data_IF_921496182483
#
_entry.id   IF_921496182483
#
_cell.length_a   1.000
_cell.length_b   1.000
_cell.length_c   1.000
_cell.angle_alpha   90.00
_cell.angle_beta   90.00
_cell.angle_gamma   90.00
#
_symmetry.space_group_name_H-M   'P 1'
#
loop_
_entity.id
_entity.type
_entity.pdbx_description
1 polymer ?
#
# COMPACT_ATOMS: atom_id res chain seq x y z
N UNK A 1 -24.40 -10.65 -7.33
CA UNK A 1 -24.47 -11.63 -7.88
C UNK A 1 -24.81 -11.59 -9.36
N UNK A 2 -26.06 -10.87 -9.67
CA UNK A 2 -26.52 -10.88 -11.17
C UNK A 2 -25.70 -10.32 -12.13
N UNK A 3 -25.11 -9.07 -11.62
CA UNK A 3 -23.90 -8.67 -12.26
C UNK A 3 -23.03 -9.36 -12.57
N UNK A 4 -22.08 -9.60 -11.57
CA UNK A 4 -20.94 -10.83 -11.81
C UNK A 4 -21.03 -11.93 -12.54
N UNK A 5 -22.15 -12.54 -12.38
CA UNK A 5 -22.23 -13.29 -13.34
C UNK A 5 -22.45 -13.23 -15.10
N UNK A 6 -23.29 -11.55 -15.29
CA UNK A 6 -23.14 -11.11 -16.44
C UNK A 6 -22.01 -10.75 -16.88
N UNK A 7 -21.14 -10.33 -16.20
CA UNK A 7 -19.37 -9.85 -16.10
C UNK A 7 -19.23 -11.15 -16.77
N UNK A 8 -19.11 -12.41 -16.10
CA UNK A 8 -18.30 -13.95 -16.30
C UNK A 8 -18.97 -14.40 -17.66
N UNK A 9 -20.06 -13.70 -18.37
CA UNK A 9 -20.58 -14.66 -19.08
C UNK A 9 -20.53 -14.21 -20.13
N UNK A 10 -20.35 -12.83 -20.19
CA UNK A 10 -19.33 -11.39 -21.18
C UNK A 10 -18.10 -12.23 -21.39
N UNK A 11 -17.14 -11.94 -20.28
CA UNK A 11 -16.19 -12.50 -20.52
C UNK A 11 -15.39 -14.29 -21.23
N UNK A 12 -16.89 -15.03 -21.15
CA UNK A 12 -16.52 -16.48 -21.34
C UNK A 12 -17.26 -16.70 -22.82
N UNK A 13 -17.76 -15.32 -23.09
CA UNK A 13 -18.14 -15.19 -24.85
C UNK A 13 -17.08 -14.41 -25.71
N UNK A 14 -16.31 -13.60 -24.90
CA UNK A 14 -15.00 -12.55 -25.55
C UNK A 14 -14.09 -14.11 -25.99
N UNK A 15 -13.55 -14.56 -25.50
CA UNK A 15 -12.64 -15.64 -25.88
C UNK A 15 -13.05 -17.25 -26.33
N UNK A 16 -13.13 -17.85 -27.32
CA UNK A 16 -14.09 -18.82 -28.20
C UNK A 16 -12.90 -19.79 -27.42
N UNK A 17 -11.57 -19.61 -27.18
CA UNK A 17 -10.72 -20.82 -27.09
C UNK A 17 -10.64 -21.26 -25.51
N UNK A 18 -10.91 -22.66 -24.89
CA UNK A 18 -10.69 -23.44 -24.07
C UNK A 18 -9.63 -22.75 -23.12
N UNK A 19 -9.26 -22.41 -21.98
CA UNK A 19 -8.10 -22.16 -21.35
C UNK A 19 -7.35 -23.36 -21.56
N UNK A 20 -5.91 -22.82 -21.40
CA UNK A 20 -5.05 -23.87 -21.02
C UNK A 20 -4.85 -23.48 -19.23
N UNK A 21 -4.50 -22.37 -18.88
CA UNK A 21 -4.49 -22.33 -17.25
C UNK A 21 -5.33 -21.80 -17.01
N UNK A 22 -6.30 -22.15 -15.69
CA UNK A 22 -7.36 -21.90 -15.09
C UNK A 22 -6.57 -21.28 -13.63
N UNK A 23 -6.52 -19.76 -13.67
CA UNK A 23 -5.92 -19.23 -12.16
C UNK A 23 -6.84 -19.24 -11.13
N UNK A 24 -6.48 -19.12 -9.82
CA UNK A 24 -7.90 -18.75 -8.87
C UNK A 24 -6.49 -17.45 -8.38
N UNK A 25 -7.26 -15.86 -7.95
CA UNK A 25 -7.05 -15.06 -7.23
C UNK A 25 -7.60 -14.55 -5.98
N UNK A 26 -7.00 -14.97 -4.88
CA UNK A 26 -7.66 -14.78 -3.52
C UNK A 26 -7.41 -13.26 -3.24
N UNK A 27 -8.43 -12.58 -2.85
CA UNK A 27 -8.66 -11.27 -2.22
C UNK A 27 -9.17 -11.27 -1.08
N UNK A 28 -8.54 -10.79 -0.22
CA UNK A 28 -8.47 -10.16 0.94
C UNK A 28 -9.42 -9.37 1.15
N UNK A 29 -10.76 -9.66 1.57
CA UNK A 29 -11.45 -8.11 2.11
C UNK A 29 -11.87 -7.17 0.69
N UNK A 30 -11.74 -7.96 -0.44
CA UNK A 30 -12.24 -7.02 -1.46
C UNK A 30 -13.16 -7.94 -2.13
N UNK A 31 -14.13 -6.74 -2.24
CA UNK A 31 -14.99 -7.07 -3.12
C UNK A 31 -15.62 -6.48 -4.35
N UNK A 32 -15.21 -6.89 -5.42
CA UNK A 32 -15.92 -6.38 -6.32
C UNK A 32 -16.96 -4.93 -6.65
N UNK A 33 -17.69 -5.79 -5.95
CA UNK A 33 -19.01 -4.76 -5.76
C UNK A 33 -19.19 -3.93 -4.78
N UNK A 34 -18.34 -3.76 -3.66
CA UNK A 34 -18.05 -2.67 -2.59
C UNK A 34 -17.24 -2.13 -2.56
N UNK A 35 -16.01 -2.44 -2.28
CA UNK A 35 -14.84 -2.16 -2.79
C UNK A 35 -13.88 -1.67 -4.08
N UNK A 36 -13.96 -0.65 -4.12
CA UNK A 36 -13.51 -0.02 -5.20
C UNK A 36 -12.01 -0.16 -5.74
N UNK A 37 -11.41 -0.35 -4.73
CA UNK A 37 -9.66 -0.71 -4.36
C UNK A 37 -9.36 -1.75 -5.48
N UNK A 38 -10.77 -3.38 -5.60
CA UNK A 38 -10.71 -4.37 -6.64
C UNK A 38 -11.13 -3.82 -7.43
N UNK A 39 -11.14 -2.58 -8.34
CA UNK A 39 -11.30 -2.27 -10.00
C UNK A 39 -10.25 -1.75 -9.81
N UNK A 40 -9.28 -0.97 -8.96
CA UNK A 40 -8.14 -0.22 -9.19
C UNK A 40 -7.04 -0.74 -9.96
N UNK A 41 -6.95 -1.89 -9.08
CA UNK A 41 -5.54 -2.84 -9.30
C UNK A 41 -6.54 -4.15 -9.78
N UNK A 42 -6.46 -5.39 -9.25
CA UNK A 42 -6.86 -6.68 -9.10
C UNK A 42 -7.76 -6.87 -10.19
N UNK A 43 -8.65 -6.73 -10.64
CA UNK A 43 -9.83 -6.35 -11.78
C UNK A 43 -8.86 -6.29 -13.24
N UNK A 44 -8.19 -4.60 -13.63
CA UNK A 44 -7.32 -4.53 -14.09
C UNK A 44 -6.26 -5.35 -14.33
N UNK A 45 -5.67 -5.95 -13.49
CA UNK A 45 -4.70 -7.49 -13.82
C UNK A 45 -5.09 -8.67 -14.40
N UNK A 46 -6.34 -8.49 -14.21
CA UNK A 46 -7.00 -9.71 -14.46
C UNK A 46 -7.60 -9.53 -15.76
N UNK A 47 -7.81 -8.57 -16.18
CA UNK A 47 -8.17 -8.00 -17.92
C UNK A 47 -6.53 -7.94 -18.73
N UNK A 48 -5.78 -7.31 -18.40
CA UNK A 48 -5.09 -7.44 -18.82
C UNK A 48 -4.00 -8.72 -19.31
N UNK A 49 -4.17 -9.61 -18.24
CA UNK A 49 -3.25 -11.20 -18.39
C UNK A 49 -4.57 -11.94 -19.48
N UNK A 50 -5.27 -11.50 -19.16
CA UNK A 50 -6.73 -12.74 -20.32
C UNK A 50 -6.62 -11.69 -21.86
N UNK A 51 -6.59 -10.29 -21.31
CA UNK A 51 -6.36 -9.80 -23.26
C UNK A 51 -4.81 -10.52 -23.64
N UNK A 52 -3.99 -9.94 -23.17
CA UNK A 52 -2.63 -10.15 -23.30
C UNK A 52 -1.87 -11.64 -24.04
N UNK A 53 -3.10 -13.15 -23.27
CA UNK A 53 -3.08 -14.11 -23.74
C UNK A 53 -3.91 -14.96 -24.76
N UNK A 54 -4.85 -13.62 -25.17
CA UNK A 54 -5.93 -14.03 -26.17
C UNK A 54 -6.84 -15.50 -25.10
N UNK A 55 -7.09 -15.06 -24.11
CA UNK A 55 -7.73 -16.18 -23.08
C UNK A 55 -6.87 -17.87 -22.76
N UNK A 56 -5.98 -17.35 -23.21
CA UNK A 56 -4.82 -19.16 -22.73
C UNK A 56 -4.88 -19.04 -21.55
N UNK A 57 -4.67 -17.78 -20.48
CA UNK A 57 -4.77 -17.54 -18.88
C UNK A 57 -6.11 -17.54 -18.86
N UNK A 58 -6.89 -17.85 -17.50
CA UNK A 58 -8.25 -17.56 -17.01
C UNK A 58 -7.87 -17.22 -15.87
N UNK A 59 -8.07 -16.40 -15.23
CA UNK A 59 -8.33 -16.19 -13.73
C UNK A 59 -9.35 -15.52 -13.20
N UNK A 60 -9.62 -16.57 -12.32
CA UNK A 60 -10.96 -16.48 -11.33
C UNK A 60 -11.02 -15.44 -10.04
N UNK A 61 -11.41 -14.45 -9.79
CA UNK A 61 -11.28 -13.42 -8.76
C UNK A 61 -12.21 -14.20 -7.74
N UNK A 62 -11.61 -14.22 -6.67
CA UNK A 62 -11.98 -14.94 -5.47
C UNK A 62 -11.84 -13.60 -3.92
N UNK A 63 -13.15 -12.99 -4.30
CA UNK A 63 -13.27 -11.42 -3.56
C UNK A 63 -13.61 -11.70 -2.12
N UNK A 64 -14.03 -10.67 -0.98
CA UNK A 64 -15.10 -11.02 -0.19
C UNK A 64 -14.71 -12.12 0.98
N UNK A 65 -13.11 -11.73 1.24
CA UNK A 65 -12.98 -13.39 2.09
C UNK A 65 -13.52 -14.94 1.56
N UNK A 66 -14.21 -14.84 0.79
CA UNK A 66 -14.42 -16.36 -0.23
C UNK A 66 -13.59 -17.46 0.05
N UNK A 67 -12.49 -17.12 -0.21
CA UNK A 67 -11.07 -18.25 0.16
C UNK A 67 -10.52 -17.93 1.07
N UNK A 68 -9.85 -16.94 1.44
CA UNK A 68 -8.85 -16.32 2.34
C UNK A 68 -9.35 -15.00 2.89
N UNK A 69 -8.32 -14.48 3.89
CA UNK A 69 -8.61 -13.43 4.39
C UNK A 69 -7.43 -12.69 4.54
N UNK A 70 -7.20 -11.14 5.13
CA UNK A 70 -5.75 -10.76 5.10
C UNK A 70 -4.80 -11.50 5.68
N UNK A 71 -5.22 -12.16 6.61
CA UNK A 71 -3.69 -12.67 7.33
C UNK A 71 -3.59 -14.36 6.81
N UNK A 72 -4.47 -15.16 6.00
CA UNK A 72 -4.29 -16.32 5.05
C UNK A 72 -3.66 -16.15 3.70
N UNK A 73 -4.34 -14.87 2.70
CA UNK A 73 -4.00 -15.13 1.60
C UNK A 73 -2.59 -15.53 0.94
N UNK A 74 -1.74 -14.95 1.51
CA UNK A 74 0.06 -15.11 1.65
C UNK A 74 -0.13 -16.82 1.46
N UNK A 75 -0.49 -17.45 2.47
CA UNK A 75 -0.15 -18.68 2.67
C UNK A 75 -0.83 -19.62 2.04
N UNK A 76 -2.23 -18.83 1.83
CA UNK A 76 -2.76 -20.18 0.35
C UNK A 76 -2.10 -20.04 -0.62
N UNK A 77 -1.49 -18.56 -1.00
CA UNK A 77 -1.03 -18.59 -2.36
C UNK A 77 0.34 -19.65 -1.98
N UNK A 78 0.65 -19.73 -1.03
CA UNK A 78 2.75 -20.31 -0.89
C UNK A 78 2.23 -21.96 -0.92
N UNK A 79 0.93 -22.42 -0.58
CA UNK A 79 0.60 -23.49 -0.53
C UNK A 79 0.15 -24.04 -1.49
N UNK A 80 -0.28 -23.44 -2.51
CA UNK A 80 -0.84 -23.19 -4.17
C UNK A 80 -2.75 -23.51 -4.49
N UNK A 81 -3.06 -22.98 -2.94
CA UNK A 81 -4.57 -23.67 -3.09
C UNK A 81 -5.28 -22.05 -3.90
N UNK A 82 -4.40 -21.13 -3.94
CA UNK A 82 -4.91 -19.74 -4.83
C UNK A 82 -3.48 -19.50 -5.54
N UNK A 83 -3.55 -18.84 -6.74
CA UNK A 83 -2.02 -18.94 -7.56
C UNK A 83 -1.85 -17.68 -7.79
N UNK A 84 -2.61 -16.64 -7.14
CA UNK A 84 -2.60 -15.26 -6.84
C UNK A 84 -3.00 -14.84 -5.82
N UNK A 85 -2.36 -13.71 -5.34
CA UNK A 85 -3.54 -13.05 -3.81
C UNK A 85 -3.12 -11.58 -3.63
N UNK A 86 -4.00 -11.31 -2.70
CA UNK A 86 -3.49 -9.22 -2.25
C UNK A 86 -4.11 -9.67 -1.06
N UNK A 87 -3.26 -9.05 -0.33
CA UNK A 87 -3.69 -8.66 1.13
C UNK A 87 -2.18 -7.46 1.88
N UNK A 88 -2.98 -6.86 2.49
CA UNK A 88 -1.83 -6.24 3.39
C UNK A 88 -0.77 -6.21 3.79
N UNK A 89 0.59 -5.90 3.68
CA UNK A 89 1.71 -6.32 3.79
C UNK A 89 2.10 -6.63 5.36
N UNK A 90 1.21 -5.65 6.60
CA UNK A 90 1.35 -5.65 7.69
C UNK A 90 0.63 -7.04 8.31
N UNK A 91 -0.62 -7.61 7.88
CA UNK A 91 -1.15 -8.80 8.00
C UNK A 91 -0.64 -10.11 7.36
N UNK A 92 0.19 -9.72 6.23
CA UNK A 92 0.65 -11.16 5.66
C UNK A 92 2.05 -11.13 6.36
N UNK A 93 2.27 -10.07 6.97
CA UNK A 93 3.39 -10.35 7.57
C UNK A 93 3.96 -11.62 8.66
N UNK A 94 2.42 -11.78 9.36
CA UNK A 94 2.81 -13.10 10.07
C UNK A 94 3.55 -14.21 9.73
N UNK A 95 2.91 -14.29 8.07
CA UNK A 95 3.40 -16.24 7.44
C UNK A 95 5.26 -15.20 6.96
N UNK A 96 4.59 -13.99 6.27
CA UNK A 96 5.83 -13.45 5.42
C UNK A 96 6.77 -12.02 5.84
N UNK A 97 7.56 -12.50 7.61
CA UNK A 97 7.94 -11.81 7.59
C UNK A 97 8.79 -10.50 6.97
N UNK A 98 9.74 -10.97 5.70
CA UNK A 98 10.39 -9.88 5.16
C UNK A 98 9.65 -8.79 4.48
N UNK A 99 7.95 -8.73 4.37
CA UNK A 99 7.27 -7.79 4.13
C UNK A 99 7.24 -6.36 4.72
N UNK A 100 7.45 -6.62 6.02
CA UNK A 100 7.69 -5.60 7.08
C UNK A 100 9.00 -4.68 6.63
N UNK A 101 10.00 -5.05 6.08
CA UNK A 101 10.87 -4.25 5.23
C UNK A 101 10.08 -2.96 3.97
N UNK A 102 9.01 -2.66 4.22
CA UNK A 102 7.92 -1.39 3.25
C UNK A 102 7.67 -0.82 3.88
N UNK A 103 7.32 -1.15 5.57
CA UNK A 103 6.86 -0.39 6.35
C UNK A 103 7.94 -0.06 8.02
N UNK A 104 8.77 0.28 7.74
CA UNK A 104 9.78 1.15 8.31
C UNK A 104 9.62 1.61 9.20
N UNK A 105 9.58 2.44 10.29
CA UNK A 105 9.16 3.92 10.89
C UNK A 105 9.67 5.23 9.95
N UNK A 106 9.18 5.70 9.50
CA UNK A 106 9.63 6.86 8.94
C UNK A 106 10.56 6.51 7.73
N UNK A 107 10.18 5.58 7.18
CA UNK A 107 10.81 4.97 5.62
C UNK A 107 11.29 5.45 4.58
N UNK A 108 9.66 6.07 4.14
CA UNK A 108 8.97 6.93 2.88
C UNK A 108 9.16 8.16 3.20
N UNK A 109 10.12 9.08 2.28
CA UNK A 109 9.43 10.66 2.82
C UNK A 109 8.00 11.17 2.55
N UNK A 110 7.45 10.41 1.31
CA UNK A 110 5.75 10.45 0.39
C UNK A 110 5.99 9.15 -0.20
N UNK A 111 4.50 8.96 -1.18
CA UNK A 111 4.40 8.12 -2.27
C UNK A 111 4.87 8.45 -2.64
N UNK A 112 5.71 9.15 -3.49
CA UNK A 112 6.35 9.33 -4.66
C UNK A 112 7.64 8.20 -4.77
N UNK A 113 8.29 8.17 -3.40
CA UNK A 113 9.43 7.75 -2.98
C UNK A 113 9.25 6.07 -3.20
N UNK A 114 7.80 5.88 -2.17
CA UNK A 114 7.83 4.60 -2.29
C UNK A 114 7.08 3.78 -3.91
N UNK A 115 6.20 4.44 -4.39
CA UNK A 115 6.17 4.36 -5.95
C UNK A 115 7.81 4.26 -6.83
N UNK A 116 8.34 4.91 -6.91
CA UNK A 116 9.68 5.03 -7.30
C UNK A 116 10.55 3.95 -6.97
N UNK A 117 10.49 3.12 -5.95
CA UNK A 117 11.15 2.40 -5.46
C UNK A 117 10.50 0.59 -6.10
N UNK A 118 9.00 0.97 -6.06
CA UNK A 118 8.40 -0.27 -7.05
C UNK A 118 8.69 -0.48 -8.14
N UNK A 119 9.19 0.38 -9.08
CA UNK A 119 9.31 1.05 -10.55
C UNK A 119 10.98 0.77 -10.40
N UNK A 120 11.74 0.74 -9.22
CA UNK A 120 13.10 0.79 -9.48
C UNK A 120 13.77 -0.73 -9.37
N UNK A 121 15.16 -1.12 -10.00
CA UNK A 121 15.48 -2.29 -10.82
C UNK A 121 15.96 -2.74 -9.44
N UNK A 122 16.56 -1.83 -8.55
CA UNK A 122 16.75 -2.53 -7.06
C UNK A 122 15.97 -3.26 -6.20
N UNK A 123 14.75 -2.92 -6.72
CA UNK A 123 13.55 -3.23 -5.52
C UNK A 123 13.40 -4.83 -5.80
N UNK A 124 14.14 -5.24 -7.27
CA UNK A 124 14.49 -6.75 -7.42
C UNK A 124 15.29 -7.41 -6.45
N UNK A 125 16.43 -6.85 -6.16
CA UNK A 125 17.46 -7.11 -5.53
C UNK A 125 16.95 -7.29 -3.56
N UNK A 126 16.42 -6.11 -3.30
CA UNK A 126 16.32 -5.66 -1.57
C UNK A 126 14.90 -6.13 -1.87
N UNK A 127 13.94 -6.50 -2.43
CA UNK A 127 12.29 -7.24 -1.77
C UNK A 127 11.89 -7.87 -2.74
N UNK A 128 11.44 -8.29 -4.54
CA UNK A 128 11.38 -9.22 -4.85
C UNK A 128 11.87 -10.74 -5.09
N UNK A 129 13.38 -10.46 -5.12
CA UNK A 129 13.89 -11.71 -4.88
C UNK A 129 14.32 -12.12 -3.43
N UNK A 130 14.22 -11.45 -2.42
CA UNK A 130 13.94 -12.29 -1.12
C UNK A 130 12.61 -13.08 -1.16
N UNK A 131 11.43 -12.15 -1.41
CA UNK A 131 10.34 -12.84 -1.18
C UNK A 131 9.98 -14.18 -2.33
N UNK A 132 10.79 -14.07 -3.63
CA UNK A 132 10.74 -15.64 -3.43
C UNK A 132 11.46 -16.72 -3.35
N UNK A 133 12.87 -16.45 -2.60
CA UNK A 133 14.02 -17.31 -2.14
C UNK A 133 13.26 -17.53 -0.96
N UNK A 134 12.79 -16.90 -0.13
CA UNK A 134 12.35 -17.16 1.28
C UNK A 134 10.55 -17.62 1.60
N UNK A 135 9.70 -17.26 0.64
CA UNK A 135 8.12 -17.59 0.31
C UNK A 135 7.52 -18.36 -0.69
N UNK A 136 8.35 -18.54 -1.89
CA UNK A 136 8.48 -18.75 -3.13
C UNK A 136 7.21 -18.16 -3.93
N UNK A 137 7.11 -16.29 -3.32
CA UNK A 137 6.01 -15.68 -4.10
C UNK A 137 6.88 -15.23 -4.71
N UNK A 138 6.51 -14.35 -6.21
CA UNK A 138 6.47 -13.10 -7.00
C UNK A 138 5.85 -12.67 -6.62
N UNK A 139 6.66 -11.01 -6.39
CA UNK A 139 5.70 -9.88 -5.93
C UNK A 139 5.66 -9.05 -7.17
N UNK A 140 4.35 -8.43 -7.61
CA UNK A 140 3.69 -8.37 -9.19
C UNK A 140 3.74 -7.07 -8.98
N UNK A 141 2.58 -6.47 -8.63
CA UNK A 141 2.44 -4.96 -7.93
C UNK A 141 1.56 -4.47 -6.64
N UNK A 142 1.16 -3.56 -6.36
CA UNK A 142 1.04 -3.02 -5.06
C UNK A 142 -0.12 -1.43 -4.77
N UNK A 143 -0.40 -1.64 -3.91
CA UNK A 143 -1.38 -0.20 -4.04
C UNK A 143 -0.92 0.50 -2.52
N UNK A 144 -0.12 1.31 -3.05
CA UNK A 144 1.18 2.49 -1.84
C UNK A 144 0.48 3.45 -1.35
N UNK A 145 -0.17 3.81 -0.07
CA UNK A 145 -0.23 5.11 0.52
C UNK A 145 0.63 4.88 2.11
N UNK A 146 0.12 6.05 2.71
CA UNK A 146 1.38 6.24 4.14
C UNK A 146 0.28 6.50 4.91
N UNK A 147 0.49 5.83 5.92
CA UNK A 147 -0.46 5.55 7.56
C UNK A 147 -0.40 7.25 7.73
N UNK A 148 -1.33 7.49 8.35
CA UNK A 148 -1.97 8.42 9.16
C UNK A 148 -3.01 8.02 10.32
N UNK A 149 -3.30 8.85 11.02
CA UNK A 149 -4.30 8.37 12.48
C UNK A 149 -5.39 9.28 12.17
N UNK A 150 -6.58 8.25 12.14
CA UNK A 150 -7.42 8.54 12.08
C UNK A 150 -8.57 9.02 13.42
N UNK A 151 -8.37 10.09 14.08
CA UNK A 151 -8.86 10.13 15.23
C UNK A 151 -10.54 10.78 15.78
N UNK A 152 -11.08 9.51 16.82
CA UNK A 152 -12.57 9.84 16.70
C UNK A 152 -12.96 11.27 16.85
N UNK A 153 -14.41 11.54 15.92
CA UNK A 153 -15.40 12.51 16.40
C UNK A 153 -15.67 12.87 17.77
N UNK A 154 -15.86 11.88 18.66
CA UNK A 154 -16.15 12.08 19.89
C UNK A 154 -15.54 12.82 20.43
N UNK A 155 -14.07 12.33 20.67
CA UNK A 155 -12.68 13.00 21.35
C UNK A 155 -12.07 14.13 21.20
N UNK A 156 -12.11 14.04 19.59
CA UNK A 156 -11.30 15.01 18.56
C UNK A 156 -12.55 15.99 17.66
N UNK A 157 -13.14 15.72 17.89
CA UNK A 157 -14.14 16.49 16.63
C UNK A 157 -14.01 18.02 16.64
N UNK A 158 -15.04 18.64 16.07
CA UNK A 158 -15.53 20.21 15.79
C UNK A 158 -15.45 20.95 17.38
N UNK A 159 -14.50 22.11 17.74
CA UNK A 159 -13.84 22.44 19.01
C UNK A 159 -13.37 21.90 20.12
N UNK A 160 -12.81 21.02 19.63
CA UNK A 160 -11.68 20.34 20.14
C UNK A 160 -9.89 20.56 19.96
N UNK A 161 -9.22 20.94 20.81
CA UNK A 161 -7.55 21.28 20.32
C UNK A 161 -7.26 20.73 19.29
N UNK A 162 -6.50 21.18 17.98
CA UNK A 162 -5.98 20.67 17.06
C UNK A 162 -4.80 19.79 17.29
N UNK A 163 -4.58 18.68 16.89
CA UNK A 163 -3.35 17.69 17.37
C UNK A 163 -2.10 17.94 16.38
N UNK A 164 -1.82 19.34 16.10
CA UNK A 164 -0.80 19.63 14.73
C UNK A 164 0.72 19.44 15.03
N UNK A 165 1.00 18.70 16.71
CA UNK A 165 1.95 18.59 17.18
C UNK A 165 2.00 17.12 17.99
N UNK A 166 3.50 16.77 18.18
CA UNK A 166 3.80 15.46 18.80
C UNK A 166 3.67 15.60 19.95
N UNK A 167 3.38 16.52 20.94
CA UNK A 167 3.52 16.51 21.87
C UNK A 167 2.34 17.16 22.14
N UNK A 168 1.08 17.66 21.51
CA UNK A 168 0.14 17.51 21.82
C UNK A 168 -0.57 16.38 21.44
N UNK A 169 -0.07 15.17 20.65
CA UNK A 169 -0.79 13.39 20.15
C UNK A 169 -0.06 13.28 21.33
N UNK A 170 0.95 13.57 22.00
CA UNK A 170 1.33 12.41 23.03
C UNK A 170 0.66 12.57 24.04
N UNK A 171 0.36 14.03 24.63
CA UNK A 171 -0.47 14.67 25.64
C UNK A 171 -2.08 13.87 25.80
N UNK A 172 -2.11 13.08 24.71
CA UNK A 172 -3.74 12.61 24.62
C UNK A 172 -3.79 11.12 25.32
N UNK A 173 -2.95 10.58 24.91
CA UNK A 173 -2.39 8.98 25.51
C UNK A 173 -3.83 8.06 25.16
N UNK A 174 -3.94 8.33 23.77
CA UNK A 174 -5.06 7.84 22.64
C UNK A 174 -4.63 6.15 22.62
N UNK A 175 -5.93 5.16 22.92
CA UNK A 175 -5.91 4.27 22.00
C UNK A 175 -6.11 4.24 20.78
N UNK A 176 -5.16 3.79 20.35
CA UNK A 176 -5.35 3.68 18.91
C UNK A 176 -5.35 2.59 18.16
N UNK A 177 -6.31 2.16 17.06
CA UNK A 177 -6.22 0.46 17.00
C UNK A 177 -5.16 0.70 15.60
N UNK A 178 -4.69 -0.55 15.94
CA UNK A 178 -3.34 -0.65 14.77
C UNK A 178 -3.40 -2.68 14.51
N UNK A 179 -3.05 -2.70 13.21
CA UNK A 179 -3.38 -4.28 12.80
C UNK A 179 -2.19 -5.53 13.49
N UNK A 180 -1.88 -4.67 14.70
CA UNK A 180 -0.76 -5.99 15.74
C UNK A 180 0.48 -5.95 15.25
N UNK A 181 1.07 -5.20 13.83
CA UNK A 181 2.16 -5.66 13.52
C UNK A 181 3.29 -5.38 14.11
N UNK A 182 4.23 -5.77 14.14
CA UNK A 182 5.49 -4.85 15.28
C UNK A 182 6.58 -3.63 14.70
N UNK A 183 6.06 -3.48 13.64
CA UNK A 183 6.55 -1.71 13.03
C UNK A 183 5.77 -1.09 13.81
N UNK A 184 4.51 -1.31 13.01
CA UNK A 184 3.28 -0.14 13.57
C UNK A 184 3.38 -0.08 15.18
N UNK A 185 3.24 -1.30 16.08
CA UNK A 185 3.61 -1.03 17.41
C UNK A 185 4.77 -0.36 17.97
N UNK A 186 5.48 -0.73 17.55
CA UNK A 186 6.69 0.31 17.46
C UNK A 186 6.88 2.01 17.58
N UNK A 187 6.42 2.28 16.36
CA UNK A 187 6.25 3.72 16.31
C UNK A 187 5.20 4.03 16.73
N UNK A 188 4.23 3.41 16.89
CA UNK A 188 2.87 4.42 17.89
C UNK A 188 3.59 4.54 19.23
N UNK A 189 4.43 3.47 19.94
CA UNK A 189 4.42 3.27 21.81
C UNK A 189 5.64 4.36 21.71
N UNK A 190 6.61 4.87 20.35
CA UNK A 190 7.29 5.69 20.38
C UNK A 190 6.88 7.14 20.34
N UNK A 191 5.87 7.02 19.95
CA UNK A 191 5.04 8.28 19.69
C UNK A 191 4.05 8.98 20.86
N UNK A 192 4.40 7.90 21.89
CA UNK A 192 3.21 7.96 23.28
C UNK A 192 2.15 7.45 23.34
N UNK A 193 1.30 6.67 22.20
CA UNK A 193 0.02 6.51 21.86
C UNK A 193 0.00 4.62 22.31
N UNK A 194 -0.96 4.67 23.36
CA UNK A 194 -1.86 3.17 23.63
C UNK A 194 -2.33 2.35 22.42
N UNK A 195 -1.26 1.69 21.55
CA UNK A 195 -1.37 1.02 20.36
C UNK A 195 -2.62 -0.40 20.83
N UNK A 196 -3.31 -0.86 20.45
CA UNK A 196 -4.53 -1.57 20.38
C UNK A 196 -4.67 -2.51 19.56
N UNK A 197 -4.65 -4.08 18.89
CA UNK A 197 -4.91 -4.83 18.13
C UNK A 197 -6.20 -5.32 18.00
N UNK A 198 -6.78 -4.76 16.83
CA UNK A 198 -8.03 -5.23 16.70
C UNK A 198 -8.12 -5.19 14.84
N UNK A 199 -8.85 -6.34 14.59
CA UNK A 199 -9.00 -6.14 12.88
C UNK A 199 -9.47 -5.77 12.70
N UNK A 200 -9.41 -5.68 11.21
CA UNK A 200 -10.16 -4.26 10.08
C UNK A 200 -11.41 -4.17 10.20
N UNK A 201 -12.19 -5.83 10.39
CA UNK A 201 -13.60 -5.54 9.94
C UNK A 201 -14.69 -5.51 11.73
N UNK A 202 -13.65 -4.97 12.63
CA UNK A 202 -14.00 -4.98 13.79
C UNK A 202 -13.71 -3.41 14.39
N UNK A 203 -13.12 -3.00 13.46
CA UNK A 203 -12.69 -1.54 14.05
C UNK A 203 -13.75 0.11 13.72
N UNK A 204 -14.74 -0.44 12.84
CA UNK A 204 -15.72 0.23 13.13
C UNK A 204 -16.91 0.34 14.20
N UNK A 205 -16.97 -0.91 14.75
CA UNK A 205 -17.49 -1.54 15.84
C UNK A 205 -16.88 -0.43 17.51
N UNK A 206 -15.74 -1.09 17.16
CA UNK A 206 -14.66 -0.58 18.24
C UNK A 206 -14.46 0.63 18.38
N UNK A 207 -14.66 1.99 17.14
CA UNK A 207 -14.54 3.16 17.47
C UNK A 207 -16.58 3.89 18.02
N UNK A 208 -16.82 3.07 17.56
CA UNK A 208 -18.53 3.31 17.72
C UNK A 208 -19.01 2.80 19.19
N UNK A 209 -17.99 2.50 19.52
CA UNK A 209 -18.62 1.50 21.05
C UNK A 209 -17.82 2.47 22.46
N UNK A 210 -16.50 3.31 21.57
CA UNK A 210 -15.89 3.89 22.48
C UNK A 210 -14.81 3.34 22.86
N UNK A 211 -14.27 1.54 22.50
CA UNK A 211 -13.55 1.18 22.71
C UNK A 211 -11.65 1.82 22.31
N UNK A 212 -11.47 2.35 21.30
CA UNK A 212 -10.12 2.68 20.45
C UNK A 212 -10.82 4.39 20.84
N UNK A 213 -10.03 5.05 20.85
CA UNK A 213 -9.88 6.65 20.71
C UNK A 213 -9.99 7.24 19.08
N UNK A 214 -9.20 6.34 18.19
CA UNK A 214 -9.21 6.29 16.67
C UNK A 214 -8.31 5.12 16.39
N UNK A 215 -8.12 4.83 14.67
CA UNK A 215 -7.09 3.93 14.21
C UNK A 215 -6.36 4.35 13.44
N UNK A 216 -5.35 3.45 12.82
CA UNK A 216 -4.19 4.01 12.06
C UNK A 216 -4.56 3.53 10.82
N UNK A 217 -4.61 4.06 9.77
CA UNK A 217 -4.73 3.27 8.17
C UNK A 217 -3.81 4.60 7.32
N UNK A 218 -4.00 3.90 5.73
CA UNK A 218 -2.98 5.08 5.49
C UNK A 218 -4.79 5.84 4.57
N UNK A 219 -4.61 6.56 3.28
CA UNK A 219 -5.43 7.55 2.66
C UNK A 219 -6.68 6.68 2.78
N UNK A 220 -6.82 6.16 2.36
CA UNK A 220 -8.48 5.27 1.06
C UNK A 220 -8.83 4.11 2.18
N UNK A 221 -8.29 3.36 2.78
CA UNK A 221 -9.00 2.06 3.84
C UNK A 221 -10.28 2.56 4.55
N UNK A 222 -10.42 3.74 4.86
CA UNK A 222 -11.09 3.83 6.01
C UNK A 222 -12.74 4.46 5.39
N UNK A 223 -12.38 5.33 4.29
CA UNK A 223 -13.60 5.61 3.79
C UNK A 223 -14.38 4.77 2.60
N UNK A 224 -13.63 3.43 2.43
CA UNK A 224 -14.43 2.35 2.17
C UNK A 224 -15.05 1.86 2.94
N UNK A 225 -15.20 1.92 4.17
CA UNK A 225 -15.64 1.03 5.06
C UNK A 225 -16.63 2.09 6.38
N UNK A 226 -16.83 3.61 5.71
CA UNK A 226 -17.69 4.63 6.53
C UNK A 226 -16.94 4.81 8.25
N UNK A 227 -15.74 4.38 8.40
CA UNK A 227 -15.00 4.71 9.25
C UNK A 227 -15.13 6.18 9.84
N UNK A 228 -14.93 7.37 7.98
CA UNK A 228 -14.67 8.55 8.25
C UNK A 228 -15.86 9.16 8.30
N UNK A 229 -17.00 8.48 9.15
CA UNK A 229 -18.09 8.82 9.75
C UNK A 229 -17.94 9.05 10.87
N UNK A 230 -17.18 8.21 11.75
CA UNK A 230 -16.63 8.52 13.19
C UNK A 230 -15.43 9.26 13.16
N UNK A 231 -14.72 10.06 12.50
CA UNK A 231 -13.66 10.65 12.37
C UNK A 231 -13.60 12.09 12.83
N UNK A 232 -13.11 13.24 13.71
CA UNK A 232 -12.77 14.18 13.96
C UNK A 232 -11.51 15.08 12.94
N UNK A 233 -10.89 14.08 13.55
CA UNK A 233 -9.02 14.45 12.76
C UNK A 233 -8.49 13.74 12.23
N UNK A 234 -7.81 13.60 10.78
CA UNK A 234 -6.99 13.17 10.40
C UNK A 234 -5.53 13.71 10.20
N UNK A 235 -5.08 13.00 10.90
CA UNK A 235 -3.58 13.28 11.27
C UNK A 235 -2.42 12.51 10.37
N UNK A 236 -2.27 13.34 8.80
CA UNK A 236 -1.24 12.66 7.79
C UNK A 236 0.30 12.53 8.21
N UNK A 237 0.83 12.31 9.38
CA UNK A 237 1.78 11.39 9.55
C UNK A 237 2.76 10.87 8.93
N UNK A 238 2.39 10.10 7.53
CA UNK A 238 3.52 9.06 6.83
C UNK A 238 4.79 8.67 8.33
N UNK A 239 4.29 7.99 9.12
CA UNK A 239 4.64 7.17 9.85
C UNK A 239 5.40 6.12 9.48
N UNK A 240 4.71 5.17 8.85
CA UNK A 240 4.63 4.29 7.75
C UNK A 240 4.25 3.97 6.58
N UNK A 241 4.30 2.74 5.82
CA UNK A 241 3.42 2.45 4.55
C UNK A 241 2.33 1.93 5.15
N UNK A 242 0.97 1.56 4.32
CA UNK A 242 0.42 0.93 4.44
C UNK A 242 -0.08 0.69 2.75
N UNK A 243 0.35 -0.92 2.99
CA UNK A 243 0.16 -1.18 1.45
C UNK A 243 -0.51 -2.53 1.36
N UNK A 244 -1.42 -2.14 -0.13
CA UNK A 244 -1.86 -3.85 -0.14
C UNK A 244 -0.80 -4.21 -1.71
N UNK A 245 -0.89 -5.23 -1.59
CA UNK A 245 0.37 -6.07 -2.49
C UNK A 245 -0.01 -7.17 -3.25
N UNK A 246 0.00 -7.27 -4.19
CA UNK A 246 -0.34 -8.47 -4.76
C UNK A 246 0.96 -9.47 -5.18
N UNK A 247 0.70 -10.99 -5.15
CA UNK A 247 1.57 -11.47 -5.72
C UNK A 247 1.35 -12.76 -6.04
N UNK A 248 2.14 -13.56 -6.80
CA UNK A 248 1.94 -14.70 -7.71
C UNK A 248 2.88 -16.02 -6.67
N UNK A 249 2.07 -17.05 -6.56
CA UNK A 249 2.49 -18.10 -6.61
C UNK A 249 4.00 -18.60 -7.75
N UNK A 250 5.12 -18.60 -7.16
CA UNK A 250 6.87 -18.22 -7.96
C UNK A 250 7.15 -19.75 -9.08
N UNK A 251 6.63 -20.93 -8.54
CA UNK A 251 6.86 -22.01 -9.07
C UNK A 251 5.61 -22.39 -9.87
N UNK A 252 4.66 -21.82 -9.75
CA UNK A 252 3.77 -22.01 -10.87
C UNK A 252 3.82 -21.14 -12.15
N UNK A 253 4.64 -20.17 -11.98
CA UNK A 253 4.89 -19.12 -12.88
C UNK A 253 5.94 -19.78 -13.49
N UNK A 254 6.75 -20.47 -13.30
CA UNK A 254 8.02 -21.16 -13.73
C UNK A 254 7.82 -22.28 -14.87
N UNK A 255 6.75 -22.54 -13.90
CA UNK A 255 6.41 -23.68 -15.08
C UNK A 255 5.54 -23.58 -16.48
N UNK A 256 5.08 -21.82 -16.73
CA UNK A 256 4.82 -21.42 -17.94
C UNK A 256 5.63 -21.36 -19.07
N UNK A 257 5.17 -21.11 -20.22
CA UNK A 257 6.12 -20.84 -21.98
C UNK A 257 6.25 -19.36 -21.07
N UNK A 258 7.57 -19.17 -21.22
CA UNK A 258 8.49 -17.80 -21.34
C UNK A 258 7.61 -16.46 -21.81
N UNK A 259 6.66 -16.91 -23.20
CA UNK A 259 6.26 -15.90 -23.65
C UNK A 259 4.77 -15.23 -22.59
N UNK A 260 4.21 -16.48 -21.81
CA UNK A 260 3.21 -16.16 -20.79
C UNK A 260 3.76 -16.06 -19.87
N UNK A 261 5.30 -16.19 -19.03
CA UNK A 261 5.72 -15.62 -17.81
C UNK A 261 6.25 -13.92 -18.15
N UNK A 262 6.16 -13.55 -19.67
CA UNK A 262 6.58 -12.02 -19.92
C UNK A 262 5.35 -11.53 -19.95
N UNK A 263 3.86 -12.35 -20.40
CA UNK A 263 2.67 -11.60 -20.10
C UNK A 263 2.09 -11.28 -19.25
N UNK A 264 2.49 -11.78 -18.04
CA UNK A 264 2.03 -12.05 -16.86
C UNK A 264 2.73 -10.55 -16.50
N UNK A 265 4.07 -10.55 -16.15
CA UNK A 265 5.00 -9.40 -16.00
C UNK A 265 4.80 -8.04 -16.57
N UNK A 266 4.66 -8.41 -17.75
CA UNK A 266 4.34 -6.94 -18.46
C UNK A 266 2.59 -6.34 -18.03
N UNK A 267 1.83 -7.41 -17.46
CA UNK A 267 0.35 -7.02 -16.64
C UNK A 267 0.08 -6.45 -16.09
N UNK A 268 1.45 -7.09 -14.84
CA UNK A 268 1.90 -6.49 -13.68
C UNK A 268 2.09 -4.91 -13.53
N UNK A 269 3.20 -4.61 -14.44
CA UNK A 269 4.03 -3.74 -14.30
C UNK A 269 2.46 -2.70 -14.97
N UNK A 270 1.73 -2.72 -16.29
CA UNK A 270 0.73 -1.80 -16.64
C UNK A 270 -0.33 -1.51 -15.77
N UNK A 271 -0.67 -2.70 -15.01
CA UNK A 271 -1.61 -2.50 -13.59
C UNK A 271 -0.65 -1.42 -12.64
N UNK A 272 0.73 -1.74 -12.54
CA UNK A 272 1.29 -0.65 -11.20
C UNK A 272 1.43 0.43 -11.98
N UNK A 273 1.11 0.96 -13.00
CA UNK A 273 1.35 2.26 -13.56
C UNK A 273 -0.47 3.05 -13.57
N UNK A 274 -0.81 1.96 -13.88
CA UNK A 274 -2.22 2.17 -13.82
C UNK A 274 -3.20 2.42 -12.36
N UNK A 275 -2.54 1.66 -11.14
CA UNK A 275 -2.86 1.60 -9.96
C UNK A 275 -2.03 3.00 -9.14
N UNK A 276 -1.13 3.94 -9.71
CA UNK A 276 -0.63 4.57 -8.95
C UNK A 276 -1.16 6.11 -9.53
N UNK A 277 -1.76 6.33 -11.48
CA UNK A 277 -2.68 7.65 -11.53
C UNK A 277 -4.63 7.44 -10.55
N UNK A 278 -4.62 6.29 -10.84
CA UNK A 278 -6.12 5.83 -9.93
C UNK A 278 -6.08 6.00 -7.91
N UNK A 279 -5.03 6.02 -7.69
CA UNK A 279 -4.68 6.06 -6.36
C UNK A 279 -5.05 7.38 -5.85
N UNK A 280 -3.82 8.03 -6.92
CA UNK A 280 -3.49 9.02 -6.40
C UNK A 280 -5.29 9.82 -6.47
N UNK A 281 -5.57 9.93 -7.58
CA UNK A 281 -6.51 10.29 -8.16
C UNK A 281 -7.78 10.19 -7.00
N UNK A 282 -7.96 8.89 -6.28
CA UNK A 282 -8.85 8.47 -5.80
C UNK A 282 -8.32 9.19 -4.07
N UNK A 283 -7.42 9.46 -3.88
CA UNK A 283 -6.86 10.42 -2.37
C UNK A 283 -7.12 11.48 -2.18
N UNK A 284 -6.92 12.35 -3.61
CA UNK A 284 -7.10 13.63 -4.49
C UNK A 284 -8.55 13.96 -4.08
N UNK A 285 -9.77 13.32 -4.97
CA UNK A 285 -10.49 13.73 -4.92
C UNK A 285 -11.67 12.81 -4.50
N UNK A 286 -11.39 11.54 -4.01
CA UNK A 286 -12.55 10.92 -3.16
C UNK A 286 -12.58 11.15 -2.06
N UNK A 287 -10.92 10.78 -1.31
CA UNK A 287 -10.64 10.50 -0.01
C UNK A 287 -10.83 11.88 0.73
N UNK A 288 -9.81 12.69 -0.27
CA UNK A 288 -9.50 14.66 0.08
C UNK A 288 -8.77 14.26 1.27
N UNK A 289 -7.85 13.04 1.86
CA UNK A 289 -6.90 12.92 3.51
C UNK A 289 -5.93 13.56 3.13
N UNK A 290 -5.14 13.73 1.97
CA UNK A 290 -3.78 14.38 1.41
C UNK A 290 -4.20 16.11 1.16
N UNK A 291 -5.32 16.75 1.57
CA UNK A 291 -4.90 18.00 1.60
C UNK A 291 -5.71 19.08 3.13
N UNK A 292 -5.24 20.27 3.38
CA UNK A 292 -5.47 20.76 4.48
C UNK A 292 -7.46 20.96 4.75
N UNK A 293 -7.35 22.02 3.17
CA UNK A 293 -9.04 21.82 2.76
C UNK A 293 -9.72 20.81 2.40
N UNK A 294 -9.93 19.83 2.55
CA UNK A 294 -11.23 18.59 1.61
C UNK A 294 -11.58 19.04 0.30
N UNK A 295 -11.50 18.70 -0.31
CA UNK A 295 -12.19 18.97 -1.69
C UNK A 295 -13.98 18.59 -1.47
N UNK A 296 -14.34 19.54 -1.79
CA UNK A 296 -15.93 19.25 -1.75
C UNK A 296 -16.30 18.28 -2.66
N UNK A 297 -17.25 17.76 -1.74
CA UNK A 297 -17.92 15.95 -1.96
C UNK A 297 -17.00 15.13 -1.47
N UNK A 298 -15.53 15.24 -1.27
CA UNK A 298 -14.62 14.52 -0.76
C UNK A 298 -15.59 14.06 0.88
N UNK A 299 -15.20 12.43 1.12
CA UNK A 299 -15.43 11.87 1.91
C UNK A 299 -14.84 12.72 3.21
N UNK A 300 -13.60 13.10 3.65
CA UNK A 300 -13.41 13.86 4.38
C UNK A 300 -14.15 15.34 4.81
N UNK A 301 -14.34 15.80 3.47
CA UNK A 301 -15.04 17.37 3.39
C UNK A 301 -16.68 16.88 4.08
N UNK A 302 -17.61 15.60 3.35
CA UNK A 302 -18.78 15.23 3.94
C UNK A 302 -18.86 14.74 5.13
N UNK A 303 -17.54 14.79 6.14
CA UNK A 303 -17.79 14.17 7.37
C UNK A 303 -17.02 15.58 8.48
N UNK A 304 -16.91 16.48 7.84
CA UNK A 304 -16.30 17.60 8.56
C UNK A 304 -14.92 17.48 9.11
N UNK A 305 -14.02 15.82 8.37
CA UNK A 305 -12.79 16.04 9.08
C UNK A 305 -11.76 17.16 9.47
N UNK A 306 -11.15 17.04 9.88
CA UNK A 306 -10.17 18.42 10.07
C UNK A 306 -8.87 17.59 9.69
N UNK A 307 -8.50 17.66 8.52
CA UNK A 307 -6.98 17.29 8.01
C UNK A 307 -5.94 17.39 8.63
N UNK A 308 -4.76 17.38 9.32
CA UNK A 308 -4.00 18.05 10.03
C UNK A 308 -2.54 17.93 9.71
N UNK A 309 -2.00 18.58 8.59
CA UNK A 309 -0.43 18.26 8.15
C UNK A 309 0.44 19.11 8.88
N UNK A 310 0.99 18.21 9.69
CA UNK A 310 2.34 18.55 10.48
C UNK A 310 3.31 19.61 9.48
N UNK A 311 3.97 20.49 10.22
CA UNK A 311 5.20 21.32 9.71
C UNK A 311 6.32 20.39 9.61
N UNK A 312 7.47 20.72 8.50
CA UNK A 312 8.40 20.20 8.69
C UNK A 312 9.56 19.80 9.73
N UNK A 313 9.05 20.92 10.52
CA UNK A 313 9.75 21.18 11.92
C UNK A 313 9.51 19.53 12.77
N UNK A 314 7.76 19.41 12.73
CA UNK A 314 7.19 19.08 13.70
C UNK A 314 7.37 17.07 12.91
N UNK A 315 7.26 17.28 11.70
CA UNK A 315 8.00 15.58 11.00
C UNK A 315 9.09 15.18 10.87
N UNK A 316 10.30 16.18 11.10
CA UNK A 316 11.32 16.23 11.34
C UNK A 316 11.57 15.54 12.82
N UNK A 317 11.16 15.80 13.96
CA UNK A 317 10.92 15.35 15.38
C UNK A 317 10.38 14.04 15.11
N UNK A 318 8.88 13.73 14.67
CA UNK A 318 8.78 12.47 14.14
C UNK A 318 9.82 11.02 13.84
N UNK A 319 10.55 12.10 12.91
CA UNK A 319 11.02 11.17 12.27
C UNK A 319 12.72 10.40 13.04
N UNK A 320 12.92 11.48 13.75
CA UNK A 320 13.91 11.62 14.21
C UNK A 320 13.78 10.61 16.01
N UNK A 321 12.26 10.28 16.19
CA UNK A 321 11.89 9.50 16.87
C UNK A 321 11.72 8.26 16.65
N UNK A 322 10.97 8.05 15.87
CA UNK A 322 10.53 6.43 15.15
C UNK A 322 11.31 5.93 13.93
N UNK A 323 11.98 6.98 13.35
CA UNK A 323 13.32 5.88 12.46
C UNK A 323 14.11 5.12 12.84
N UNK A 324 14.76 3.51 12.38
CA UNK A 324 15.86 3.25 12.39
C UNK A 324 17.35 3.91 12.48
N UNK A 325 17.01 4.69 11.38
CA UNK A 325 18.33 5.89 11.18
C UNK A 325 18.98 6.29 12.22
N UNK A 326 18.05 6.80 13.47
CA UNK A 326 18.25 8.00 14.44
C UNK A 326 17.75 6.87 15.43
N UNK A 327 17.31 6.17 15.73
CA UNK A 327 16.63 5.69 16.78
C UNK A 327 16.97 4.12 16.89
N UNK A 328 18.24 3.37 16.70
CA UNK A 328 18.67 2.41 16.50
C UNK A 328 17.79 1.51 17.37
N UNK A 329 18.10 1.80 18.68
CA UNK A 329 17.57 0.72 19.86
C UNK A 329 16.46 0.59 20.15
N UNK A 330 16.12 1.14 19.72
CA UNK A 330 14.51 0.76 19.66
C UNK A 330 14.41 -0.28 18.41
N UNK A 331 14.96 -0.46 17.56
CA UNK A 331 14.61 -0.91 16.23
C UNK A 331 15.39 -2.48 16.00
N UNK A 332 16.61 -2.30 17.60
CA UNK A 332 17.78 -3.41 17.13
C UNK A 332 17.35 -4.87 16.71
N UNK A 333 16.26 -5.26 17.20
CA UNK A 333 15.85 -6.69 17.71
C UNK A 333 15.34 -7.38 15.98
N UNK A 334 14.86 -6.53 15.13
CA UNK A 334 13.85 -6.16 14.57
C UNK A 334 14.99 -6.00 12.77
N UNK A 335 15.25 -5.16 13.21
CA UNK A 335 17.31 -4.57 12.45
C UNK A 335 17.65 -5.63 12.17
N UNK A 336 18.41 -7.00 13.17
CA UNK A 336 18.74 -7.98 13.07
C UNK A 336 18.21 -9.79 12.58
N UNK A 337 17.00 -9.36 12.83
CA UNK A 337 15.92 -10.33 12.33
C UNK A 337 15.79 -9.88 10.55
N UNK A 338 15.52 -8.53 9.98
CA UNK A 338 15.64 -8.35 8.54
C UNK A 338 16.89 -8.30 8.17
N UNK A 339 17.87 -8.30 8.77
CA UNK A 339 19.20 -8.24 8.10
C UNK A 339 19.43 -10.17 7.63
N UNK A 340 19.33 -11.00 8.58
CA UNK A 340 19.17 -12.56 8.64
C UNK A 340 18.66 -12.61 7.70
N UNK A 341 17.17 -12.34 7.37
CA UNK A 341 16.16 -12.42 6.50
C UNK A 341 16.90 -12.59 4.75
N UNK A 342 17.75 -10.76 4.88
CA UNK A 342 17.79 -10.33 3.89
C UNK A 342 19.48 -11.35 3.49
N UNK A 343 19.87 -11.36 4.38
CA UNK A 343 21.54 -12.19 4.16
C UNK A 343 22.37 -11.84 3.18
N UNK A 344 22.29 -10.28 2.90
CA UNK A 344 23.16 -9.36 2.33
C UNK A 344 23.54 -7.98 2.88
N UNK A 345 23.95 -7.66 3.53
CA UNK A 345 23.90 -6.90 4.95
C UNK A 345 22.73 -5.98 5.76
N UNK A 346 22.69 -4.87 5.42
CA UNK A 346 21.18 -3.72 6.50
C UNK A 346 20.74 -3.50 5.09
N UNK A 347 19.31 -4.27 5.40
CA UNK A 347 18.24 -3.67 4.41
C UNK A 347 17.66 -2.56 4.55
N UNK A 348 17.48 -2.10 5.60
CA UNK A 348 17.08 -0.73 6.46
C UNK A 348 17.98 0.44 5.85
N UNK A 349 19.06 0.17 5.89
CA UNK A 349 20.05 1.27 5.52
C UNK A 349 20.28 1.26 3.56
N UNK A 350 20.08 0.44 2.65
CA UNK A 350 19.83 0.35 1.46
C UNK A 350 18.28 0.98 1.34
N UNK A 351 17.28 0.59 1.83
CA UNK A 351 16.43 0.88 1.29
C UNK A 351 15.65 2.49 1.78
N UNK A 352 16.66 2.89 2.77
CA UNK A 352 16.36 4.62 3.39
C UNK A 352 17.16 5.06 2.40
N UNK A 353 17.81 4.63 2.11
CA UNK A 353 19.05 5.54 0.83
C UNK A 353 18.70 5.39 -0.47
N UNK A 354 17.49 4.43 -0.74
CA UNK A 354 16.91 4.90 -2.24
C UNK A 354 15.89 5.75 -1.73
N UNK A 355 15.41 5.65 -0.76
CA UNK A 355 13.79 6.47 -0.88
C UNK A 355 14.50 8.03 -0.30
N UNK A 356 15.62 8.33 0.04
CA UNK A 356 16.04 9.94 -0.19
C UNK A 356 16.95 10.46 -1.36
N UNK A 357 16.71 9.30 -2.62
CA UNK A 357 16.93 10.07 -3.39
C UNK A 357 15.39 10.73 -3.64
N UNK A 358 14.98 10.88 -3.33
CA UNK A 358 13.21 11.24 -3.86
C UNK A 358 13.10 12.45 -3.39
N UNK A 359 13.23 13.30 -3.55
CA UNK A 359 12.35 14.62 -3.01
C UNK A 359 11.31 15.38 -2.26
N UNK A 360 11.09 15.56 -1.01
CA UNK A 360 10.06 15.47 0.19
C UNK A 360 9.38 15.81 -0.55
N UNK A 361 9.30 16.94 -1.07
CA UNK A 361 8.49 17.41 -2.51
C UNK A 361 7.35 16.74 -3.56
N UNK A 362 8.14 15.33 -3.97
CA UNK A 362 7.84 14.95 -5.39
C UNK A 362 6.42 14.34 -4.91
N UNK A 363 6.07 14.65 -6.58
CA UNK A 363 4.27 14.20 -6.30
C UNK A 363 4.63 12.51 -6.88
N UNK A 364 3.96 11.50 -6.58
CA UNK A 364 4.10 9.84 -6.82
C UNK A 364 3.39 10.17 -8.39
N UNK A 365 2.49 11.06 -8.70
CA UNK A 365 2.27 11.35 -10.80
C UNK A 365 3.92 11.69 -11.33
N UNK A 366 4.42 12.40 -10.72
CA UNK A 366 6.06 12.40 -10.99
C UNK A 366 7.05 11.45 -11.38
N UNK A 367 7.13 9.96 -10.65
CA UNK A 367 7.74 8.90 -11.22
C UNK A 367 7.83 8.74 -12.49
N UNK A 368 9.12 8.66 -12.50
CA UNK A 368 9.20 7.45 -13.85
C UNK A 368 9.05 5.81 -13.93
N UNK A 369 7.54 5.54 -14.53
CA UNK A 369 7.80 4.32 -14.43
C UNK A 369 8.65 3.36 -15.27
N UNK A 370 9.32 1.95 -14.88
CA UNK A 370 10.00 1.55 -15.21
C UNK A 370 9.74 -0.15 -15.06
N UNK A 371 10.13 -0.95 -16.24
CA UNK A 371 9.97 -2.08 -15.73
C UNK A 371 10.80 -2.93 -14.88
N UNK A 372 10.79 -3.12 -13.61
CA UNK A 372 11.97 -3.78 -12.96
C UNK A 372 12.89 -5.00 -13.07
N UNK A 373 12.18 -5.82 -13.79
CA UNK A 373 12.67 -6.63 -14.53
C UNK A 373 13.81 -6.76 -15.55
N UNK A 374 13.34 -5.73 -16.22
CA UNK A 374 14.50 -5.25 -17.52
C UNK A 374 15.70 -4.71 -17.48
N UNK A 375 16.68 -4.35 -18.03
CA UNK A 375 17.79 -3.62 -17.91
C UNK A 375 17.09 -2.17 -17.48
N UNK A 376 17.92 -0.93 -17.08
CA UNK A 376 18.02 0.09 -17.01
C UNK A 376 18.11 0.27 -18.19
N UNK A 377 17.56 1.77 -18.60
CA UNK A 377 17.51 2.61 -19.87
C UNK A 377 18.62 3.27 -19.64
N UNK A 378 19.52 3.97 -20.91
CA UNK A 378 20.66 4.68 -20.63
C UNK A 378 20.31 5.88 -19.62
N UNK A 379 19.52 6.35 -19.67
CA UNK A 379 18.73 7.51 -18.77
C UNK A 379 19.21 7.07 -17.66
N UNK A 380 18.82 5.99 -16.98
CA UNK A 380 18.66 5.84 -15.70
C UNK A 380 19.48 5.79 -15.03
N UNK A 381 20.22 6.84 -13.48
CA UNK A 381 21.04 6.38 -13.19
C UNK A 381 20.52 6.24 -11.32
N UNK A 382 20.99 5.76 -11.15
CA UNK A 382 21.53 5.00 -9.29
C UNK A 382 21.54 6.33 -8.77
N UNK A 383 20.91 6.60 -7.74
CA UNK A 383 20.92 7.87 -6.74
C UNK A 383 21.00 9.06 -7.17
N UNK A 384 20.19 8.98 -8.60
CA UNK A 384 19.14 10.49 -8.91
C UNK A 384 17.86 10.22 -8.84
N UNK A 385 16.78 10.82 -8.51
CA UNK A 385 15.47 11.50 -8.70
C UNK A 385 15.57 11.08 -10.27
N UNK A 386 14.23 9.95 -10.52
CA UNK A 386 13.67 9.61 -12.02
C UNK A 386 12.39 10.11 -12.29
N UNK A 387 12.50 11.34 -12.56
CA UNK A 387 11.53 11.87 -12.96
C UNK A 387 10.68 12.02 -14.44
N UNK A 388 9.44 11.40 -14.28
CA UNK A 388 8.91 11.08 -15.79
C UNK A 388 8.97 11.84 -16.31
N UNK A 389 9.42 11.87 -17.86
CA UNK A 389 9.35 12.77 -18.85
C UNK A 389 8.34 12.57 -19.74
N UNK A 390 6.99 12.95 -20.17
CA UNK A 390 6.15 13.13 -21.29
C UNK A 390 5.16 12.57 -21.18
N UNK A 391 4.75 11.95 -19.91
CA UNK A 391 3.24 10.89 -19.15
C UNK A 391 2.52 12.40 -18.50
N UNK A 392 2.90 13.53 -18.30
CA UNK A 392 1.84 15.04 -17.56
C UNK A 392 2.63 16.10 -18.66
N UNK A 393 1.25 16.63 -18.76
CA UNK A 393 1.63 18.06 -19.32
C UNK A 393 2.05 19.11 -18.24
N UNK A 394 3.29 19.60 -19.53
CA UNK A 394 4.03 20.26 -18.26
C UNK A 394 2.70 21.06 -17.51
N UNK A 395 2.83 21.37 -16.10
CA UNK A 395 2.41 22.65 -15.60
C UNK A 395 2.75 23.99 -16.17
N UNK A 396 2.03 24.01 -17.02
CA UNK A 396 2.71 25.89 -17.32
C UNK A 396 2.39 26.95 -15.99
N UNK A 397 2.57 26.46 -15.09
CA UNK A 397 2.65 27.76 -14.25
C UNK A 397 3.57 28.77 -14.46
N UNK A 398 3.84 29.73 -15.79
CA UNK A 398 4.13 30.50 -15.45
C UNK A 398 4.84 31.04 -13.98
N UNK A 399 5.67 31.26 -13.60
CA UNK A 399 6.05 32.29 -12.60
C UNK A 399 6.01 33.53 -12.88
N UNK A 400 4.73 33.77 -12.16
CA UNK A 400 4.71 35.39 -11.84
C UNK A 400 5.81 35.76 -11.34
N UNK A 401 6.55 36.84 -11.91
CA UNK A 401 7.32 37.68 -11.53
C UNK A 401 7.09 38.93 -11.08
#
# INVERSE_FOLDING_TARGET
HMLAQKAKNIQDERYKAKPKYKFRYGAAGHSVDTMWVAKIGTMDFVREVEERTDGEIRIEHLGSNSICGEMTCAEKCIQGIVDFYVASTNNSSTICPYLLNLDWGALWPNRAALYSFAFDHRSEDLFREPMRRLYGLEMLFGDYGLRGLFMSKKKFGKGKPILDTLDKLKATEAKIRTTGTYFGLISLKLMGINPVAISFEEVVDAVRQGAIDGAEAWEIPFSMIHFTEYTGQFLYLKYCSGNWVTGMNHRKLKKMPERLQEAIMESAYLTQVSVLGKEEASIAIRSGADQEEPPVGSEHWKNNISNVIWSDEEMDKLEKLISPKYNKAAWESQMVKQNKLYGRGDIFEKMYAIAREVPRGAYAMDVAPHRWWKPNPPWWKDGEWKRGEGYYVKSTKKKAE
#
